data_IF_872183969681
#
_entry.id   IF_872183969681
#
_cell.length_a   1.000
_cell.length_b   1.000
_cell.length_c   1.000
_cell.angle_alpha   90.00
_cell.angle_beta   90.00
_cell.angle_gamma   90.00
#
_symmetry.space_group_name_H-M   'P 1'
#
loop_
_entity.id
_entity.type
_entity.pdbx_description
1 polymer ?
#
# COMPACT_ATOMS: atom_id res chain seq x y z
N UNK A 1 -38.19 -27.90 -30.61
CA UNK A 1 -36.34 -27.25 -30.56
C UNK A 1 -36.59 -26.71 -29.26
N UNK A 2 -35.59 -27.05 -28.20
CA UNK A 2 -35.50 -26.40 -27.30
C UNK A 2 -33.98 -25.78 -27.09
N UNK A 3 -34.34 -24.46 -27.17
CA UNK A 3 -33.43 -23.37 -26.83
C UNK A 3 -33.37 -22.91 -25.31
N UNK A 4 -32.70 -24.22 -24.38
CA UNK A 4 -32.61 -23.32 -23.45
C UNK A 4 -31.17 -22.46 -22.99
N UNK A 5 -31.66 -21.13 -23.26
CA UNK A 5 -31.32 -19.78 -22.75
C UNK A 5 -30.55 -20.42 -21.29
N UNK A 6 -29.36 -20.96 -21.14
CA UNK A 6 -28.58 -20.62 -19.78
C UNK A 6 -28.45 -19.71 -19.18
N UNK A 7 -29.22 -18.74 -18.48
CA UNK A 7 -29.34 -17.97 -17.69
C UNK A 7 -28.12 -18.32 -16.15
N UNK A 8 -27.32 -17.50 -16.29
CA UNK A 8 -26.45 -17.89 -15.23
C UNK A 8 -27.17 -17.18 -14.07
N UNK A 9 -26.62 -17.99 -13.06
CA UNK A 9 -27.54 -17.57 -11.49
C UNK A 9 -26.68 -16.19 -11.27
N UNK A 10 -27.61 -15.26 -11.01
CA UNK A 10 -27.68 -13.89 -10.68
C UNK A 10 -26.24 -13.73 -9.77
N UNK A 11 -26.24 -14.50 -8.88
CA UNK A 11 -25.18 -14.61 -8.07
C UNK A 11 -23.75 -14.26 -8.18
N UNK A 12 -23.06 -15.34 -9.70
CA UNK A 12 -21.77 -14.85 -9.54
C UNK A 12 -21.48 -13.59 -10.33
N UNK A 13 -22.47 -13.14 -11.26
CA UNK A 13 -21.82 -11.67 -11.53
C UNK A 13 -21.90 -10.72 -10.80
N UNK A 14 -22.69 -10.91 -10.02
CA UNK A 14 -22.97 -10.20 -8.47
C UNK A 14 -21.85 -10.25 -7.44
N UNK A 15 -21.15 -10.94 -7.93
CA UNK A 15 -19.93 -11.62 -6.69
C UNK A 15 -18.65 -10.70 -7.11
N UNK A 16 -18.61 -10.86 -9.26
CA UNK A 16 -17.87 -10.11 -9.31
C UNK A 16 -17.89 -8.45 -9.29
N UNK A 17 -18.67 -7.77 -9.60
CA UNK A 17 -19.23 -6.80 -9.81
C UNK A 17 -18.78 -6.28 -8.51
N UNK A 18 -19.24 -6.73 -7.22
CA UNK A 18 -18.69 -6.44 -5.96
C UNK A 18 -17.15 -6.57 -5.49
N UNK A 19 -16.54 -7.63 -6.66
CA UNK A 19 -14.87 -7.62 -6.11
C UNK A 19 -14.38 -6.84 -6.82
N UNK A 20 -14.66 -6.11 -8.37
CA UNK A 20 -14.44 -5.11 -9.25
C UNK A 20 -14.88 -3.67 -8.61
N UNK A 21 -15.58 -3.71 -7.63
CA UNK A 21 -15.51 -2.16 -7.12
C UNK A 21 -14.71 -2.14 -5.83
N UNK A 22 -14.81 -3.30 -4.99
CA UNK A 22 -13.67 -3.24 -3.98
C UNK A 22 -12.80 -2.72 -4.47
N UNK A 23 -11.74 -3.36 -5.68
CA UNK A 23 -10.36 -3.79 -5.80
C UNK A 23 -10.51 -1.77 -6.63
N UNK A 24 -11.79 -1.65 -7.28
CA UNK A 24 -11.59 0.18 -7.69
C UNK A 24 -11.42 1.27 -6.36
N UNK A 25 -12.14 0.68 -5.81
CA UNK A 25 -12.30 1.54 -4.67
C UNK A 25 -10.44 1.45 -3.88
N UNK A 26 -10.27 0.49 -3.99
CA UNK A 26 -8.42 0.43 -3.26
C UNK A 26 -7.36 0.78 -4.32
N UNK A 27 -8.14 0.78 -5.34
CA UNK A 27 -7.19 1.37 -6.28
C UNK A 27 -7.09 2.86 -6.29
N UNK A 28 -8.13 3.46 -6.36
CA UNK A 28 -8.25 4.96 -6.29
C UNK A 28 -7.65 5.91 -4.88
N UNK A 29 -8.10 5.20 -4.26
CA UNK A 29 -7.36 5.43 -2.45
C UNK A 29 -5.76 5.08 -2.80
N UNK A 30 -5.57 4.17 -3.36
CA UNK A 30 -3.89 3.81 -3.33
C UNK A 30 -3.15 4.90 -4.37
N UNK A 31 -3.85 5.25 -5.13
CA UNK A 31 -2.99 6.08 -6.20
C UNK A 31 -3.24 7.84 -5.30
N UNK A 32 -4.25 8.25 -5.21
CA UNK A 32 -4.23 9.32 -3.84
C UNK A 32 -2.86 9.63 -2.96
N UNK A 33 -2.78 8.05 -2.27
CA UNK A 33 -1.96 7.72 -1.69
C UNK A 33 -0.29 8.28 -1.93
N UNK A 34 -0.08 7.65 -3.34
CA UNK A 34 0.95 7.67 -3.74
C UNK A 34 1.38 9.17 -3.95
N UNK A 35 0.20 9.88 -4.44
CA UNK A 35 0.67 11.90 -5.02
C UNK A 35 1.18 11.76 -3.25
N UNK A 36 0.94 11.90 -2.38
CA UNK A 36 0.97 12.49 -1.26
C UNK A 36 1.61 11.84 0.13
N UNK A 37 2.22 10.50 -0.61
CA UNK A 37 2.54 10.19 0.73
C UNK A 37 3.90 10.64 1.75
N UNK A 38 4.99 11.14 0.65
CA UNK A 38 5.88 12.38 1.30
C UNK A 38 5.27 13.13 2.26
N UNK A 39 4.25 13.96 2.27
CA UNK A 39 3.63 15.14 2.95
C UNK A 39 2.92 14.16 3.59
N UNK A 40 2.31 13.04 4.07
CA UNK A 40 1.55 12.45 4.99
C UNK A 40 2.41 12.38 6.33
N UNK A 41 1.54 12.59 7.69
CA UNK A 41 1.87 11.79 8.57
C UNK A 41 1.99 10.58 9.02
N UNK A 42 2.87 9.87 9.53
CA UNK A 42 2.73 8.85 9.89
C UNK A 42 2.27 7.78 10.46
N UNK A 43 1.37 8.97 11.25
CA UNK A 43 0.26 8.32 12.03
C UNK A 43 -1.15 7.94 10.62
N UNK A 44 -1.29 8.65 9.54
CA UNK A 44 -2.20 8.19 8.84
C UNK A 44 -1.67 6.92 8.23
N UNK A 45 0.04 7.16 7.56
CA UNK A 45 0.10 5.87 6.87
C UNK A 45 0.19 4.54 7.72
N UNK A 46 0.08 5.04 9.17
CA UNK A 46 0.04 3.47 9.86
C UNK A 46 -1.27 3.32 9.75
N UNK A 47 -2.29 3.70 9.87
CA UNK A 47 -3.84 3.64 9.88
C UNK A 47 -4.61 3.26 8.53
N UNK A 48 -3.79 3.58 7.40
CA UNK A 48 -3.65 3.21 5.71
C UNK A 48 -3.28 1.78 5.84
N UNK A 49 -2.26 0.96 6.23
CA UNK A 49 -1.71 -0.08 6.08
C UNK A 49 -3.17 -1.01 7.25
N UNK A 50 -3.80 -0.84 8.36
CA UNK A 50 -5.05 -1.14 8.98
C UNK A 50 -5.40 -1.49 7.75
N UNK A 51 -6.48 -0.84 7.04
CA UNK A 51 -7.25 -0.54 6.44
C UNK A 51 -6.94 -1.35 4.87
N UNK A 52 -5.63 -1.35 4.54
CA UNK A 52 -5.54 -2.24 3.51
C UNK A 52 -5.53 -3.91 4.30
N UNK A 53 -5.52 -4.03 5.33
CA UNK A 53 -5.97 -5.64 5.86
C UNK A 53 -7.26 -5.81 5.57
N UNK A 54 -8.13 -5.09 6.04
CA UNK A 54 -9.45 -5.43 5.89
C UNK A 54 -10.00 -5.29 4.56
N UNK A 55 -9.19 -4.73 3.65
CA UNK A 55 -9.46 -4.86 1.99
C UNK A 55 -8.80 -6.11 1.11
N UNK A 56 -7.85 -6.93 1.66
CA UNK A 56 -7.54 -8.38 1.43
C UNK A 56 -8.48 -9.19 2.20
N UNK A 57 -8.79 -9.02 3.22
CA UNK A 57 -9.77 -10.20 4.10
C UNK A 57 -11.20 -10.34 3.33
N UNK A 58 -11.18 -8.65 2.51
CA UNK A 58 -12.83 -9.18 1.67
C UNK A 58 -12.59 -9.36 0.30
N UNK A 59 -11.51 -9.71 -0.35
CA UNK A 59 -10.75 -9.94 -1.12
C UNK A 59 -11.35 -11.47 -1.08
N UNK A 60 -10.06 -11.94 -0.03
CA UNK A 60 -10.10 -13.47 0.10
C UNK A 60 -11.60 -14.20 0.29
N UNK A 61 -12.57 -13.01 0.92
CA UNK A 61 -13.66 -13.99 1.22
C UNK A 61 -14.21 -14.16 -0.39
N UNK A 62 -14.31 -12.99 -0.97
CA UNK A 62 -15.02 -13.14 -2.20
C UNK A 62 -13.79 -14.45 -2.90
N UNK A 63 -12.59 -14.47 -3.21
CA UNK A 63 -12.13 -15.43 -3.61
C UNK A 63 -12.82 -16.72 -3.41
N UNK A 64 -12.84 -16.77 -2.10
CA UNK A 64 -13.32 -18.21 -1.46
C UNK A 64 -15.08 -18.13 -2.12
N UNK A 65 -15.85 -17.61 -2.06
CA UNK A 65 -17.14 -17.71 -2.49
C UNK A 65 -17.63 -18.25 -3.85
N UNK A 66 -16.01 -17.35 -4.44
CA UNK A 66 -15.78 -17.72 -6.42
C UNK A 66 -15.82 -18.99 -6.45
N UNK A 67 -14.75 -19.90 -5.56
CA UNK A 67 -13.99 -21.01 -5.41
C UNK A 67 -15.35 -22.10 -5.46
N UNK A 68 -16.20 -21.49 -4.55
CA UNK A 68 -17.48 -22.70 -4.14
C UNK A 68 -18.54 -22.31 -5.65
N UNK A 69 -18.26 -21.49 -5.76
CA UNK A 69 -19.19 -21.35 -7.43
C UNK A 69 -18.98 -22.06 -8.50
N UNK A 70 -17.65 -22.51 -8.28
CA UNK A 70 -16.44 -22.22 -9.88
C UNK A 70 -16.68 -23.66 -10.65
N UNK A 71 -18.16 -24.07 -10.44
CA UNK A 71 -18.93 -25.64 -10.90
C UNK A 71 -19.55 -24.51 -12.21
N UNK A 72 -19.83 -23.48 -11.68
CA UNK A 72 -21.02 -22.52 -12.89
C UNK A 72 -20.16 -22.28 -13.91
N UNK A 73 -20.65 -22.53 -15.80
CA UNK A 73 -20.24 -21.75 -16.68
C UNK A 73 -20.25 -20.83 -16.62
N UNK A 74 -19.22 -19.95 -16.80
CA UNK A 74 -18.77 -18.55 -16.94
C UNK A 74 -19.27 -17.94 -18.46
N UNK A 75 -20.16 -16.80 -18.17
CA UNK A 75 -20.25 -16.58 -19.38
C UNK A 75 -19.03 -15.35 -20.29
N UNK A 76 -19.37 -14.49 -21.10
CA UNK A 76 -18.35 -14.05 -21.93
C UNK A 76 -18.09 -12.79 -21.13
N UNK A 77 -19.46 -11.87 -20.43
CA UNK A 77 -19.28 -10.93 -19.48
C UNK A 77 -18.31 -10.87 -18.08
N UNK A 78 -18.59 -12.34 -17.50
CA UNK A 78 -17.93 -13.00 -16.39
C UNK A 78 -16.39 -13.28 -16.54
N UNK A 79 -16.26 -13.88 -17.43
CA UNK A 79 -14.81 -13.55 -18.06
C UNK A 79 -14.37 -12.41 -18.33
N UNK A 80 -14.80 -11.29 -18.60
CA UNK A 80 -14.10 -10.17 -18.82
C UNK A 80 -13.84 -9.09 -17.47
N UNK A 81 -14.55 -9.82 -16.58
CA UNK A 81 -15.34 -9.21 -15.10
C UNK A 81 -13.55 -9.93 -14.49
N UNK A 82 -13.69 -11.35 -14.50
CA UNK A 82 -12.11 -12.06 -13.87
C UNK A 82 -11.12 -11.09 -14.75
N UNK A 83 -11.01 -11.04 -15.42
CA UNK A 83 -9.82 -10.58 -16.61
C UNK A 83 -9.39 -8.54 -15.56
N UNK A 84 -10.48 -8.22 -16.02
CA UNK A 84 -10.49 -6.77 -15.09
C UNK A 84 -10.23 -6.41 -13.67
N UNK A 85 -10.67 -8.01 -12.78
CA UNK A 85 -10.12 -7.85 -11.62
C UNK A 85 -8.49 -8.33 -11.47
N UNK A 86 -7.88 -9.24 -12.65
CA UNK A 86 -6.98 -9.29 -12.57
C UNK A 86 -5.89 -8.45 -12.85
N UNK A 87 -6.37 -7.54 -13.68
CA UNK A 87 -5.49 -6.66 -14.40
C UNK A 87 -5.51 -5.23 -13.37
N UNK A 88 -6.24 -5.45 -12.10
CA UNK A 88 -6.80 -3.83 -11.35
C UNK A 88 -5.66 -4.75 -9.97
N UNK A 89 -6.03 -5.59 -9.95
CA UNK A 89 -4.81 -6.73 -8.79
C UNK A 89 -3.66 -6.51 -8.70
N UNK A 90 -2.96 -6.42 -10.53
CA UNK A 90 -1.57 -6.06 -11.10
C UNK A 90 -1.22 -4.96 -10.28
N UNK A 91 -1.81 -3.88 -10.91
CA UNK A 91 -2.09 -2.79 -10.61
C UNK A 91 -1.67 -2.42 -9.31
N UNK A 92 -2.39 -2.61 -8.25
CA UNK A 92 -2.60 -2.33 -6.86
C UNK A 92 -1.31 -3.16 -6.54
N UNK A 93 -0.66 -4.24 -6.97
CA UNK A 93 0.87 -4.78 -6.36
C UNK A 93 1.70 -3.61 -7.02
N UNK A 94 1.56 -3.07 -7.82
CA UNK A 94 3.01 -2.40 -8.39
C UNK A 94 2.12 -1.09 -7.42
N UNK A 95 1.47 -0.47 -7.14
CA UNK A 95 1.00 0.74 -6.31
C UNK A 95 1.70 -0.09 -4.72
N UNK A 96 1.72 -0.85 -3.77
CA UNK A 96 2.15 -1.08 -3.17
C UNK A 96 3.84 -1.20 -2.94
N UNK A 97 4.63 -1.51 -4.28
CA UNK A 97 5.64 -1.54 -4.50
C UNK A 97 5.81 0.39 -4.29
N UNK A 98 5.38 0.79 -4.68
CA UNK A 98 5.66 2.20 -4.81
C UNK A 98 5.39 2.88 -3.52
N UNK A 99 4.52 2.42 -2.64
CA UNK A 99 4.43 3.30 -1.06
C UNK A 99 5.55 2.46 -0.20
N UNK A 100 5.66 1.44 -0.44
CA UNK A 100 7.16 0.52 0.22
C UNK A 100 7.97 1.38 -0.09
N UNK A 101 8.48 1.29 -1.39
CA UNK A 101 9.79 2.00 -1.75
C UNK A 101 10.07 3.66 -1.03
N UNK A 102 8.74 4.21 -0.96
CA UNK A 102 8.25 6.21 -0.84
C UNK A 102 9.03 5.92 1.09
N UNK A 103 7.98 4.77 1.78
CA UNK A 103 8.33 4.68 3.12
C UNK A 103 9.81 4.41 3.28
N UNK A 104 10.40 3.57 2.80
CA UNK A 104 11.81 2.79 3.06
C UNK A 104 12.58 4.25 2.20
N UNK A 105 12.65 4.76 1.42
CA UNK A 105 13.40 6.41 1.24
C UNK A 105 13.04 7.10 2.59
N UNK A 106 12.03 7.68 2.91
CA UNK A 106 11.68 8.31 4.31
C UNK A 106 12.51 8.07 5.33
N UNK A 107 12.07 6.53 5.65
CA UNK A 107 13.25 6.13 6.82
C UNK A 107 14.45 5.98 6.86
N UNK A 108 15.00 6.13 5.93
CA UNK A 108 16.33 5.99 5.31
C UNK A 108 16.91 7.48 5.47
N UNK A 109 15.99 8.41 5.09
CA UNK A 109 16.84 9.98 5.49
C UNK A 109 16.31 10.20 6.80
N UNK A 110 15.43 9.48 7.28
CA UNK A 110 15.70 10.16 9.08
C UNK A 110 16.52 9.63 9.48
N UNK A 111 17.28 8.31 9.40
CA UNK A 111 18.37 7.43 9.84
C UNK A 111 19.58 8.71 9.41
N UNK A 112 18.93 9.02 8.33
CA UNK A 112 20.75 9.98 8.18
C UNK A 112 20.68 11.02 8.93
N UNK A 113 19.51 11.76 8.91
CA UNK A 113 19.29 12.95 9.66
C UNK A 113 19.94 12.94 11.04
N UNK A 114 19.23 11.50 11.59
CA UNK A 114 19.57 11.74 13.09
C UNK A 114 20.94 11.18 12.99
N UNK A 115 21.89 10.58 12.07
CA UNK A 115 23.26 10.05 12.32
C UNK A 115 24.16 11.35 12.32
N UNK A 116 23.60 12.38 11.83
CA UNK A 116 23.89 13.51 11.19
C UNK A 116 24.25 14.48 12.54
N UNK A 117 23.22 14.55 13.39
CA UNK A 117 22.75 15.62 13.97
C UNK A 117 23.69 15.14 15.34
N UNK A 118 23.70 13.62 15.63
CA UNK A 118 24.83 13.24 16.53
C UNK A 118 26.02 13.49 16.17
N UNK A 119 26.36 13.04 14.93
CA UNK A 119 27.57 13.72 14.41
C UNK A 119 28.30 14.98 15.26
N UNK A 120 27.29 16.15 14.54
CA UNK A 120 27.36 17.31 14.44
C UNK A 120 27.60 17.68 16.65
N UNK A 121 26.84 17.38 16.84
CA UNK A 121 26.55 17.21 18.63
C UNK A 121 28.02 16.54 19.46
N UNK A 122 28.50 15.66 18.63
CA UNK A 122 29.79 15.01 19.15
C UNK A 122 30.95 16.06 18.62
N UNK A 123 31.14 16.97 17.36
CA UNK A 123 31.90 17.50 16.69
C UNK A 123 32.02 18.64 17.87
N UNK A 124 31.05 19.16 17.82
CA UNK A 124 30.71 20.72 18.59
C UNK A 124 31.33 20.71 20.27
N UNK A 125 31.29 18.95 20.88
CA UNK A 125 31.53 18.84 22.17
C UNK A 125 33.38 18.84 22.34
N UNK A 126 34.01 18.86 21.14
CA UNK A 126 35.19 18.42 20.77
C UNK A 126 35.92 19.72 20.52
N UNK A 127 35.14 20.53 20.04
CA UNK A 127 35.69 22.13 20.15
C UNK A 127 35.34 23.22 20.68
N UNK A 128 34.41 22.43 22.22
CA UNK A 128 34.04 23.67 23.25
C UNK A 128 35.25 22.95 25.07
N UNK A 129 35.82 21.68 23.99
CA UNK A 129 37.06 21.13 24.83
C UNK A 129 38.24 21.66 24.91
N UNK A 130 38.38 21.90 23.38
CA UNK A 130 40.07 22.73 23.40
C UNK A 130 40.04 23.88 23.32
N UNK A 131 38.97 24.98 23.80
CA UNK A 131 38.92 26.15 24.03
C UNK A 131 39.43 26.69 25.57
N UNK A 132 39.34 25.99 25.98
CA UNK A 132 39.58 25.62 27.99
C UNK A 132 40.55 25.81 28.19
N UNK A 133 41.53 25.39 27.51
CA UNK A 133 43.26 25.02 27.78
C UNK A 133 43.94 25.90 27.23
N UNK A 134 43.44 26.94 26.48
CA UNK A 134 44.78 27.74 25.95
C UNK A 134 44.79 28.95 26.86
N UNK A 135 43.77 29.08 27.77
CA UNK A 135 43.58 30.22 28.50
C UNK A 135 44.57 30.44 29.95
N UNK A 136 45.20 28.91 30.36
CA UNK A 136 45.48 29.05 31.36
C UNK A 136 47.02 28.32 31.80
N UNK A 137 47.38 29.66 30.90
CA UNK A 137 49.36 29.67 30.70
C UNK A 137 49.59 31.43 30.70
N UNK A 138 49.71 32.13 31.63
CA UNK A 138 50.12 33.42 31.21
C UNK A 138 50.04 33.88 32.57
N UNK A 139 50.66 33.57 33.88
CA UNK A 139 51.02 34.43 34.90
C UNK A 139 52.29 34.36 35.90
#
# INVERSE_FOLDING_TARGET
MFQQETKIPSNMNEILAQELDSFKAVLQFSEKIVDQIDSLPISVLHKMVGMRQQWIDQIQKLEKMRGELAEQKMDENGKKMVQNISELAHKLVKIDDQIYAALRKRKNQYVKQHADLISARRNNKMTDGYSRVMDIIQE
#
